data_IF_344735613058
#
_entry.id   IF_344735613058
#
_cell.length_a   1.000
_cell.length_b   1.000
_cell.length_c   1.000
_cell.angle_alpha   90.00
_cell.angle_beta   90.00
_cell.angle_gamma   90.00
#
_symmetry.space_group_name_H-M   'P 1'
#
loop_
_entity.id
_entity.type
_entity.pdbx_description
1 polymer ?
#
# COMPACT_ATOMS: atom_id res chain seq x y z
N UNK A 1 -25.33 20.15 10.80
CA UNK A 1 -23.89 19.65 11.21
C UNK A 1 -23.45 19.79 12.32
N UNK A 2 -23.00 18.20 12.71
CA UNK A 2 -22.48 18.49 14.11
C UNK A 2 -20.92 18.76 14.51
N UNK A 3 -20.32 19.23 15.31
CA UNK A 3 -18.90 19.77 15.41
C UNK A 3 -18.57 18.50 15.09
N UNK A 4 -17.19 18.15 14.21
CA UNK A 4 -16.41 17.02 14.03
C UNK A 4 -15.15 17.40 15.18
N UNK A 5 -15.20 16.75 16.65
CA UNK A 5 -13.79 16.80 17.00
C UNK A 5 -12.49 16.73 16.42
N UNK A 6 -11.73 17.36 15.80
CA UNK A 6 -10.61 17.41 15.12
C UNK A 6 -9.72 16.46 16.21
N UNK A 7 -9.43 16.07 17.31
CA UNK A 7 -8.84 15.41 18.06
C UNK A 7 -9.07 13.68 17.35
N UNK A 8 -10.30 13.30 17.24
CA UNK A 8 -10.53 11.79 16.51
C UNK A 8 -10.16 11.28 15.09
N UNK A 9 -9.80 12.49 14.58
CA UNK A 9 -9.07 13.01 12.95
C UNK A 9 -7.48 13.44 13.08
N UNK A 10 -7.12 12.50 13.87
CA UNK A 10 -5.37 13.11 14.18
C UNK A 10 -4.82 11.47 14.59
N UNK A 11 -4.31 10.83 13.65
CA UNK A 11 -3.15 9.81 14.14
C UNK A 11 -1.96 10.27 14.06
N UNK A 12 -1.10 9.83 15.31
CA UNK A 12 0.63 10.32 15.69
C UNK A 12 1.26 9.27 15.30
N UNK A 13 2.37 9.24 14.74
CA UNK A 13 3.33 7.86 14.67
C UNK A 13 3.32 7.32 15.92
N UNK A 14 3.54 8.11 16.69
CA UNK A 14 3.50 6.96 18.10
C UNK A 14 2.47 6.60 18.82
N UNK A 15 1.37 6.73 18.03
CA UNK A 15 -0.38 5.57 18.49
C UNK A 15 -0.34 4.43 17.32
N UNK A 16 0.13 4.73 16.57
CA UNK A 16 -0.09 3.38 15.54
C UNK A 16 -0.13 2.38 15.67
N UNK A 17 -1.09 0.96 15.90
CA UNK A 17 -0.99 -0.01 15.85
C UNK A 17 -0.88 -1.00 14.89
N UNK A 18 0.04 -1.76 14.77
CA UNK A 18 0.37 -2.98 14.23
C UNK A 18 -0.58 -3.91 14.31
N UNK A 19 -0.47 -3.94 13.15
CA UNK A 19 -1.28 -5.79 12.72
C UNK A 19 -0.09 -6.35 12.32
N UNK A 20 0.44 -7.72 12.59
CA UNK A 20 1.86 -8.16 12.31
C UNK A 20 0.63 -9.44 10.85
N UNK A 21 -0.10 -10.00 11.58
CA UNK A 21 -0.70 -11.00 10.76
C UNK A 21 -1.83 -10.11 9.61
N UNK A 22 -1.62 -9.14 9.14
CA UNK A 22 -2.29 -8.70 8.34
C UNK A 22 -2.63 -9.34 6.80
N UNK A 23 -1.74 -10.06 6.26
CA UNK A 23 -1.69 -10.79 5.23
C UNK A 23 -1.16 -12.23 5.06
N UNK A 24 -1.53 -12.72 3.88
CA UNK A 24 -1.12 -14.34 3.94
C UNK A 24 0.39 -14.97 3.98
N UNK A 25 0.94 -13.48 3.80
CA UNK A 25 2.27 -14.14 3.69
C UNK A 25 2.84 -13.49 5.20
N UNK A 26 2.53 -13.90 6.29
CA UNK A 26 2.86 -12.83 7.46
C UNK A 26 3.77 -13.91 8.38
N UNK A 27 3.54 -15.69 7.66
CA UNK A 27 4.28 -16.62 8.46
C UNK A 27 5.62 -17.05 7.42
N UNK A 28 5.66 -16.46 6.05
CA UNK A 28 6.54 -16.99 5.31
C UNK A 28 7.85 -16.55 5.58
N UNK A 29 8.72 -16.76 5.97
CA UNK A 29 10.26 -16.47 5.93
C UNK A 29 10.95 -15.15 4.85
N UNK A 30 11.49 -14.25 5.79
CA UNK A 30 11.32 -12.70 5.08
C UNK A 30 10.04 -11.93 5.01
N UNK A 31 9.06 -12.23 5.13
CA UNK A 31 7.80 -11.78 5.47
C UNK A 31 7.29 -11.53 6.71
N UNK A 32 8.12 -12.54 7.63
CA UNK A 32 7.06 -12.84 9.26
C UNK A 32 7.31 -11.36 9.98
N UNK A 33 8.16 -10.54 9.74
CA UNK A 33 8.78 -9.59 10.33
C UNK A 33 7.82 -8.13 10.08
N UNK A 34 6.70 -7.88 8.63
CA UNK A 34 6.84 -6.89 8.65
C UNK A 34 5.34 -6.27 9.54
N UNK A 35 5.37 -5.34 9.52
CA UNK A 35 4.10 -4.37 10.20
C UNK A 35 3.51 -3.91 9.44
N UNK A 36 2.13 -3.87 9.60
CA UNK A 36 0.88 -3.15 8.82
C UNK A 36 -0.11 -2.26 9.55
N UNK A 37 -0.48 -1.26 9.22
CA UNK A 37 -0.94 -0.15 9.56
C UNK A 37 -2.04 0.25 8.81
N UNK A 38 -3.34 -0.24 9.53
CA UNK A 38 -4.56 1.11 8.76
C UNK A 38 -5.02 1.82 9.30
N UNK A 39 -4.88 3.13 8.65
CA UNK A 39 -4.82 4.39 9.27
C UNK A 39 -6.18 5.28 8.96
N UNK A 40 -6.55 5.13 8.05
CA UNK A 40 -7.61 5.56 7.46
C UNK A 40 -8.50 4.73 6.73
N UNK A 41 -9.48 4.49 7.20
CA UNK A 41 -10.49 3.05 6.09
C UNK A 41 -10.01 1.92 6.43
N UNK A 42 -10.90 0.47 6.08
CA UNK A 42 -10.56 -0.48 6.18
C UNK A 42 -9.10 -1.14 5.45
N UNK A 43 -8.95 -0.59 4.81
CA UNK A 43 -7.95 -1.20 4.14
C UNK A 43 -8.26 -2.44 3.28
N UNK A 44 -7.35 -2.90 3.57
CA UNK A 44 -7.15 -4.58 2.16
C UNK A 44 -6.54 -5.96 3.28
N UNK A 45 -6.31 -5.65 4.29
CA UNK A 45 -6.03 -6.42 5.45
C UNK A 45 -7.14 -7.61 5.29
N UNK A 46 -6.45 -9.23 5.77
CA UNK A 46 -7.45 -10.33 5.76
C UNK A 46 -7.26 -10.56 7.11
N UNK A 47 -6.83 -10.13 7.72
CA UNK A 47 -6.91 -10.13 9.19
C UNK A 47 -8.06 -9.77 10.04
N UNK A 48 -8.91 -9.99 10.91
CA UNK A 48 -10.06 -9.72 11.80
C UNK A 48 -9.15 -9.03 12.70
N UNK A 49 -7.71 -9.27 13.45
CA UNK A 49 -7.40 -8.54 14.30
C UNK A 49 -6.84 -7.14 14.10
N UNK A 50 -6.68 -6.38 12.92
CA UNK A 50 -6.35 -5.34 12.52
C UNK A 50 -7.29 -4.32 13.01
N UNK A 51 -6.15 -3.02 13.70
CA UNK A 51 -6.74 -1.97 14.28
C UNK A 51 -7.15 -0.95 12.85
N UNK A 52 -7.92 -0.37 12.82
CA UNK A 52 -8.73 1.24 12.34
C UNK A 52 -8.33 1.87 13.21
N UNK A 53 -7.30 3.05 12.61
CA UNK A 53 -7.57 4.26 13.43
C UNK A 53 -8.81 5.00 13.37
N UNK A 54 -8.76 5.80 12.05
CA UNK A 54 -9.67 6.28 11.38
C UNK A 54 -11.15 5.57 11.05
N UNK A 55 -12.08 5.32 10.94
CA UNK A 55 -13.24 4.15 10.12
C UNK A 55 -14.00 4.22 9.02
N UNK A 56 -13.66 6.18 8.85
CA UNK A 56 -14.53 6.59 7.54
C UNK A 56 -13.54 7.05 6.90
N UNK A 57 -13.91 6.76 5.46
CA UNK A 57 -13.29 6.53 3.96
C UNK A 57 -13.47 7.90 3.09
N UNK A 58 -12.34 9.03 2.85
CA UNK A 58 -12.88 9.90 2.30
C UNK A 58 -12.93 9.94 0.65
N UNK A 59 -13.07 8.28 0.17
CA UNK A 59 -13.21 8.02 -1.12
C UNK A 59 -11.46 7.33 -1.49
N UNK A 60 -10.66 6.92 -0.75
CA UNK A 60 -9.54 6.46 -0.69
C UNK A 60 -8.81 5.47 0.81
N UNK A 61 -8.49 4.95 1.08
CA UNK A 61 -7.84 3.99 2.00
C UNK A 61 -6.73 4.41 2.24
N UNK A 62 -5.94 4.89 3.64
CA UNK A 62 -4.46 5.07 3.90
C UNK A 62 -3.95 3.94 4.91
N UNK A 63 -2.98 2.91 4.42
CA UNK A 63 -2.54 2.57 5.32
C UNK A 63 -0.49 2.52 5.60
N UNK A 64 -0.01 2.20 6.41
CA UNK A 64 1.84 1.74 6.32
C UNK A 64 1.87 0.44 6.07
N UNK A 65 2.78 -0.10 5.77
CA UNK A 65 3.80 -1.01 5.81
C UNK A 65 5.43 -0.18 6.48
N UNK A 66 5.68 -1.27 7.98
CA UNK A 66 6.73 -1.40 8.51
C UNK A 66 7.49 -2.43 8.23
N UNK A 67 8.90 -2.10 8.11
CA UNK A 67 9.44 -3.46 7.74
C UNK A 67 11.43 -3.20 8.15
N UNK A 68 11.84 -4.51 9.03
CA UNK A 68 13.10 -4.10 9.54
C UNK A 68 14.15 -4.36 7.70
N UNK A 69 15.29 -4.54 8.28
CA UNK A 69 15.91 -4.87 6.95
C UNK A 69 15.96 -6.49 6.49
N UNK A 70 15.95 -6.45 5.04
CA UNK A 70 15.65 -7.73 4.41
C UNK A 70 14.27 -8.66 4.96
N UNK A 71 13.17 -7.63 4.74
CA UNK A 71 12.21 -7.90 5.00
C UNK A 71 10.90 -7.79 3.65
N UNK A 72 9.97 -8.15 3.35
CA UNK A 72 9.77 -7.62 2.08
C UNK A 72 8.36 -8.01 2.29
N UNK A 73 7.44 -7.29 1.66
CA UNK A 73 5.91 -7.94 1.17
C UNK A 73 5.94 -8.63 -0.54
N UNK A 74 5.10 -9.84 0.14
CA UNK A 74 5.17 -11.00 -0.93
C UNK A 74 4.25 -10.08 -2.30
N UNK A 75 4.84 -11.04 -3.67
CA UNK A 75 4.00 -10.47 -4.68
C UNK A 75 2.79 -10.69 -5.13
N UNK A 76 2.29 -9.76 -4.74
CA UNK A 76 0.77 -9.14 -5.38
C UNK A 76 0.08 -8.25 -6.23
N UNK A 77 -1.20 -8.52 -6.56
CA UNK A 77 -2.14 -7.21 -7.13
C UNK A 77 -3.14 -6.95 -6.79
N UNK A 78 -3.25 -5.48 -7.09
CA UNK A 78 -4.78 -4.78 -6.58
C UNK A 78 -5.76 -4.22 -7.80
N UNK A 79 -6.71 -4.51 -7.40
CA UNK A 79 -8.36 -3.89 -8.33
C UNK A 79 -8.23 -2.64 -8.30
N UNK A 80 -7.49 -1.73 -7.22
CA UNK A 80 -7.35 -0.25 -7.79
C UNK A 80 -5.67 0.28 -7.61
N UNK A 81 -5.44 1.23 -7.75
CA UNK A 81 -4.32 1.62 -7.75
C UNK A 81 -3.91 1.81 -6.10
N UNK A 82 -2.32 1.90 -6.18
CA UNK A 82 -1.98 2.41 -5.27
C UNK A 82 -0.64 2.92 -5.27
N UNK A 83 -0.90 4.19 -4.59
CA UNK A 83 0.70 5.17 -4.32
C UNK A 83 1.33 4.64 -3.16
N UNK A 84 2.39 4.48 -3.11
CA UNK A 84 3.34 4.77 -2.12
C UNK A 84 3.91 5.94 -1.69
N UNK A 85 4.36 6.24 -0.52
CA UNK A 85 5.41 7.51 -0.10
C UNK A 85 5.98 7.21 0.68
N UNK A 86 7.43 6.99 0.37
CA UNK A 86 8.46 6.51 1.62
C UNK A 86 8.52 7.20 2.27
N UNK A 87 8.35 6.85 3.60
CA UNK A 87 8.75 7.92 4.92
C UNK A 87 9.92 7.69 5.50
N UNK A 88 10.70 6.37 5.36
CA UNK A 88 11.66 6.40 6.05
C UNK A 88 12.68 4.66 5.29
N UNK A 89 13.47 4.58 5.00
CA UNK A 89 14.44 3.90 4.63
C UNK A 89 14.54 3.50 3.34
N UNK A 90 14.83 2.46 2.62
CA UNK A 90 15.51 2.22 1.40
C UNK A 90 14.72 1.32 0.77
N UNK A 91 14.00 1.28 -0.19
CA UNK A 91 12.80 0.36 -0.45
C UNK A 91 13.33 0.28 -2.34
N UNK A 92 13.11 -1.36 -2.52
CA UNK A 92 13.54 -2.13 -3.69
C UNK A 92 11.76 -2.63 -4.18
N UNK A 93 11.25 -2.13 -4.89
CA UNK A 93 9.82 -2.26 -5.85
C UNK A 93 10.24 -2.83 -7.14
N UNK A 94 9.50 -4.18 -7.09
CA UNK A 94 9.52 -5.30 -7.95
C UNK A 94 8.57 -5.66 -8.26
N UNK A 95 8.49 -5.65 -9.42
CA UNK A 95 7.29 -6.04 -10.44
C UNK A 95 6.85 -7.08 -11.52
N UNK A 96 5.93 -7.20 -12.40
CA UNK A 96 5.76 -8.55 -12.81
C UNK A 96 4.82 -10.03 -12.58
N UNK A 97 4.71 -10.60 -13.69
CA UNK A 97 3.85 -11.86 -12.86
C UNK A 97 4.76 -12.69 -11.94
N UNK A 98 5.67 -12.51 -12.12
CA UNK A 98 7.25 -13.31 -11.52
C UNK A 98 7.92 -12.20 -10.45
N UNK A 99 8.03 -11.31 -10.86
CA UNK A 99 8.01 -9.76 -9.74
C UNK A 99 9.78 -9.65 -10.72
N UNK A 100 10.23 -10.03 -11.97
CA UNK A 100 11.10 -9.79 -12.93
C UNK A 100 10.92 -9.17 -13.72
N UNK A 101 9.80 -8.66 -14.40
CA UNK A 101 9.80 -7.90 -15.16
C UNK A 101 10.08 -6.23 -15.14
N UNK A 102 10.17 -6.06 -13.67
CA UNK A 102 11.45 -4.42 -13.66
C UNK A 102 11.93 -3.89 -11.97
N UNK A 103 11.94 -3.32 -11.47
CA UNK A 103 12.45 -3.08 -10.49
C UNK A 103 13.11 -1.78 -10.25
N UNK A 104 12.99 -1.15 -9.03
CA UNK A 104 12.89 0.39 -8.72
C UNK A 104 13.35 0.62 -7.28
N UNK A 105 14.79 0.85 -7.02
CA UNK A 105 15.07 1.51 -5.37
C UNK A 105 14.32 2.98 -5.21
N UNK A 106 13.94 3.11 -4.07
CA UNK A 106 13.14 4.35 -3.47
C UNK A 106 13.91 4.56 -2.53
N UNK A 107 13.91 6.02 -2.37
CA UNK A 107 14.34 6.51 -0.56
C UNK A 107 13.92 7.70 0.25
N UNK A 108 13.56 8.18 0.88
CA UNK A 108 13.17 8.98 1.78
C UNK A 108 12.27 10.30 0.69
N UNK A 109 11.04 10.37 0.80
CA UNK A 109 9.88 11.43 0.33
C UNK A 109 9.93 10.77 -1.28
N UNK A 110 10.17 10.02 -1.94
CA UNK A 110 9.90 9.41 -3.47
C UNK A 110 8.57 8.79 -3.43
N UNK A 111 7.40 8.86 -4.39
CA UNK A 111 6.81 8.32 -4.49
C UNK A 111 6.97 7.51 -5.94
N UNK A 112 5.45 6.20 -5.64
CA UNK A 112 5.40 5.27 -6.68
C UNK A 112 3.68 5.55 -6.81
N UNK A 113 3.54 4.93 -8.32
CA UNK A 113 2.22 5.02 -8.31
C UNK A 113 2.16 3.51 -8.72
N UNK A 114 1.50 3.11 -8.26
CA UNK A 114 1.42 1.22 -8.88
C UNK A 114 -0.14 1.04 -9.55
N UNK A 115 -0.02 1.40 -11.32
CA UNK A 115 -1.67 0.98 -11.42
C UNK A 115 -2.33 -0.39 -10.90
N UNK A 116 -3.31 -0.67 -11.48
CA UNK A 116 -4.95 -1.49 -11.32
C UNK A 116 -3.90 -2.55 -12.24
N UNK A 117 -3.76 -3.58 -11.08
CA UNK A 117 -3.63 -5.25 -11.97
C UNK A 117 -2.12 -5.26 -12.78
N UNK A 118 -1.44 -4.55 -11.88
CA UNK A 118 0.05 -4.75 -12.21
C UNK A 118 0.46 -5.75 -10.74
N UNK A 119 1.09 -6.82 -10.77
CA UNK A 119 1.96 -7.82 -9.41
C UNK A 119 3.23 -6.77 -9.09
N UNK A 120 2.89 -7.06 -8.19
CA UNK A 120 4.45 -5.81 -7.29
C UNK A 120 4.81 -6.39 -5.89
N UNK A 121 5.76 -6.27 -5.55
CA UNK A 121 6.14 -6.65 -3.99
C UNK A 121 7.26 -5.40 -3.84
N UNK A 122 7.26 -5.23 -2.84
CA UNK A 122 8.93 -4.36 -2.19
C UNK A 122 9.28 -5.29 -0.95
N UNK A 123 10.62 -4.55 -0.67
CA UNK A 123 11.64 -4.89 0.46
C UNK A 123 12.32 -3.80 0.76
N UNK A 124 12.17 -3.84 2.14
CA UNK A 124 13.30 -2.86 2.82
C UNK A 124 14.36 -3.06 2.42
N UNK A 125 15.86 -2.63 1.85
CA UNK A 125 16.90 -3.29 1.50
C UNK A 125 17.96 -2.27 1.93
N UNK A 126 17.09 -1.44 3.30
CA UNK A 126 18.18 -0.53 3.73
C UNK A 126 18.56 -1.18 5.53
N UNK A 127 19.41 -0.30 6.07
CA UNK A 127 20.27 -1.05 6.76
C UNK A 127 19.66 -0.87 8.59
N UNK A 128 18.25 -0.09 8.45
CA UNK A 128 17.50 -0.01 9.50
C UNK A 128 15.96 0.14 9.41
N UNK A 129 15.42 -0.22 10.44
CA UNK A 129 13.69 0.01 10.15
C UNK A 129 12.81 1.14 9.29
N UNK A 130 12.05 0.90 8.09
CA UNK A 130 11.79 1.55 7.51
C UNK A 130 10.50 1.47 7.44
N UNK A 131 9.88 2.67 6.86
CA UNK A 131 8.43 2.51 6.52
C UNK A 131 8.03 3.30 5.10
N UNK A 132 7.30 2.77 4.73
CA UNK A 132 6.44 3.33 3.64
C UNK A 132 4.50 3.63 3.95
N UNK A 133 4.43 4.37 3.42
CA UNK A 133 2.70 4.75 3.37
C UNK A 133 2.03 4.14 2.16
N UNK A 134 0.72 3.72 2.66
CA UNK A 134 0.53 3.42 0.95
C UNK A 134 -1.03 3.90 1.06
N UNK A 135 -1.67 4.64 -0.24
CA UNK A 135 -2.62 5.36 -0.79
C UNK A 135 -3.15 4.30 -1.72
N UNK A 136 -5.07 3.76 -1.42
CA UNK A 136 -5.56 3.11 -1.92
C UNK A 136 -6.63 3.81 -2.62
N UNK A 137 -6.63 3.94 -3.81
CA UNK A 137 -7.92 4.89 -4.48
C UNK A 137 -9.38 3.58 -4.32
N UNK A 138 -10.58 4.64 -4.03
CA UNK A 138 -11.97 4.00 -3.82
C UNK A 138 -12.21 3.40 -2.33
N UNK A 139 -13.25 3.86 -1.97
CA UNK A 139 -13.96 3.54 -0.55
C UNK A 139 -13.70 2.15 -0.71
N UNK A 140 -13.74 1.58 -1.08
CA UNK A 140 -13.82 -0.25 -1.45
C UNK A 140 -12.70 -0.54 -0.54
N UNK A 141 -12.73 -1.07 0.63
CA UNK A 141 -11.83 -1.68 1.22
C UNK A 141 -12.22 -3.14 1.08
N UNK A 142 -12.99 -3.81 0.14
CA UNK A 142 -13.07 -5.15 0.05
C UNK A 142 -12.08 -5.49 -1.81
N UNK A 143 -11.80 -4.67 -2.11
CA UNK A 143 -10.86 -4.65 -3.41
C UNK A 143 -10.20 -5.87 -3.29
N UNK A 144 -9.71 -6.69 -2.47
CA UNK A 144 -9.18 -7.20 -2.21
C UNK A 144 -7.67 -7.65 -2.66
N UNK A 145 -6.81 -8.29 -2.12
CA UNK A 145 -5.56 -9.18 -2.51
C UNK A 145 -5.35 -9.90 -3.38
N UNK A 146 -4.73 -9.47 -4.53
CA UNK A 146 -4.64 -11.04 -5.67
C UNK A 146 -3.61 -11.41 -5.72
N UNK A 147 -3.16 -12.59 -5.16
CA UNK A 147 -1.87 -13.12 -4.87
C UNK A 147 -1.33 -13.74 -5.87
N UNK A 148 -0.06 -13.53 -6.11
CA UNK A 148 0.69 -14.78 -7.21
C UNK A 148 0.14 -16.33 -6.53
N UNK A 149 0.51 -16.77 -7.12
CA UNK A 149 0.07 -18.35 -7.04
C UNK A 149 1.70 -18.63 -6.06
N UNK A 150 2.15 -18.71 -6.05
CA UNK A 150 3.69 -19.44 -5.47
C UNK A 150 3.36 -18.16 -4.11
N UNK A 151 3.00 -17.53 -4.06
CA UNK A 151 2.44 -16.76 -3.12
C UNK A 151 1.71 -17.29 -1.84
N UNK A 152 0.73 -17.85 -2.04
CA UNK A 152 -0.24 -18.92 -1.69
C UNK A 152 0.05 -20.00 -1.31
N UNK A 153 0.57 -20.62 -2.42
CA UNK A 153 1.46 -21.71 -1.98
C UNK A 153 2.52 -21.20 -0.82
N UNK A 154 3.60 -21.07 -0.48
CA UNK A 154 4.49 -20.73 0.34
C UNK A 154 4.08 -20.62 1.62
N UNK A 155 1.98 -19.53 1.69
CA UNK A 155 1.77 -19.14 2.88
C UNK A 155 1.25 -20.67 3.16
N UNK A 156 0.80 -21.63 2.90
CA UNK A 156 -0.16 -22.99 2.88
C UNK A 156 0.89 -24.03 4.01
N UNK A 157 2.06 -24.21 3.33
CA UNK A 157 3.71 -24.62 3.38
C UNK A 157 3.70 -23.76 4.57
N UNK A 158 3.68 -22.47 5.54
CA UNK A 158 3.69 -21.92 6.66
C UNK A 158 2.76 -22.00 7.22
N UNK A 159 1.58 -22.57 6.93
CA UNK A 159 0.85 -22.73 7.77
C UNK A 159 -0.40 -21.53 7.87
N UNK A 160 -0.43 -20.87 6.88
CA UNK A 160 -1.37 -19.80 6.73
C UNK A 160 -2.46 -19.79 5.44
N UNK A 161 -3.74 -20.37 5.52
CA UNK A 161 -4.56 -20.51 4.79
C UNK A 161 -5.47 -19.38 4.40
N UNK A 162 -5.54 -18.79 3.05
CA UNK A 162 -6.64 -17.92 2.86
C UNK A 162 -7.89 -18.70 2.24
N UNK A 163 -9.22 -18.59 3.08
CA UNK A 163 -10.48 -18.89 2.65
C UNK A 163 -10.62 -18.00 1.32
N UNK A 164 -11.67 -18.79 0.40
CA UNK A 164 -12.61 -18.06 -0.56
C UNK A 164 -13.27 -17.13 -0.27
N UNK A 165 -13.96 -16.97 1.12
CA UNK A 165 -14.54 -16.16 1.84
C UNK A 165 -13.28 -14.75 2.48
N UNK A 166 -12.08 -14.55 1.91
CA UNK A 166 -11.19 -13.81 2.39
C UNK A 166 -10.67 -13.82 3.71
N UNK A 167 -10.89 -14.93 4.75
CA UNK A 167 -10.35 -15.00 5.67
C UNK A 167 -9.42 -15.57 5.46
N UNK A 168 -7.66 -15.66 7.09
CA UNK A 168 -7.01 -16.39 7.12
C UNK A 168 -7.86 -17.09 8.18
N UNK A 169 -6.56 -18.46 7.95
CA UNK A 169 -6.70 -19.21 8.56
C UNK A 169 -5.54 -19.98 9.22
N UNK A 170 -4.88 -20.18 10.27
CA UNK A 170 -3.85 -20.28 10.74
C UNK A 170 -3.82 -21.77 11.27
N UNK A 171 -3.25 -22.59 10.97
CA UNK A 171 -3.52 -24.21 10.70
C UNK A 171 -2.63 -24.17 11.58
N UNK A 172 -1.35 -23.43 11.77
CA UNK A 172 -0.51 -24.26 12.89
C UNK A 172 -0.87 -23.94 14.17
N UNK A 173 -1.93 -23.07 14.59
CA UNK A 173 -2.73 -22.66 15.69
C UNK A 173 -4.14 -23.55 15.47
N UNK A 174 -3.96 -24.39 14.62
CA UNK A 174 -5.15 -24.99 14.79
C UNK A 174 -6.62 -24.48 14.82
N UNK A 175 -6.32 -23.68 13.79
CA UNK A 175 -7.58 -23.17 12.78
C UNK A 175 -7.61 -23.89 11.54
N UNK A 176 -8.94 -24.53 11.45
CA UNK A 176 -9.35 -25.39 10.35
C UNK A 176 -10.55 -23.62 9.55
N UNK A 177 -10.71 -24.73 7.95
CA UNK A 177 -11.96 -23.58 7.03
C UNK A 177 -13.12 -24.11 7.68
N UNK A 178 -13.65 -23.37 7.81
CA UNK A 178 -15.54 -23.74 8.32
C UNK A 178 -15.89 -24.76 7.22
N UNK A 179 -16.80 -25.49 7.33
CA UNK A 179 -17.56 -26.15 6.58
C UNK A 179 -18.40 -25.04 5.63
N UNK A 180 -18.07 -25.66 3.63
CA UNK A 180 -18.32 -25.07 3.06
C UNK A 180 -17.53 -23.78 2.20
N UNK A 181 -16.53 -24.06 2.90
CA UNK A 181 -15.27 -22.77 2.58
C UNK A 181 -14.29 -23.51 1.98
N UNK A 182 -13.99 -23.22 0.76
CA UNK A 182 -13.08 -23.51 0.44
C UNK A 182 -11.50 -22.51 0.77
N UNK A 183 -10.14 -23.41 0.19
CA UNK A 183 -9.26 -22.55 0.13
C UNK A 183 -9.68 -21.55 -0.86
N UNK A 184 -8.81 -20.12 -0.75
CA UNK A 184 -8.72 -19.10 -2.60
C UNK A 184 -7.98 -20.15 -3.52
N UNK A 185 -8.84 -19.74 -4.14
CA UNK A 185 -8.55 -20.57 -5.75
C UNK A 185 -7.26 -19.06 -6.34
N UNK A 186 -6.36 -20.41 -6.76
CA UNK A 186 -4.70 -19.67 -7.16
C UNK A 186 -5.30 -19.63 -8.95
N UNK A 187 -4.60 -18.06 -9.37
CA UNK A 187 -4.56 -17.72 -10.94
C UNK A 187 -3.87 -19.00 -11.39
N UNK A 188 -4.40 -19.20 -12.62
CA UNK A 188 -3.96 -20.21 -13.42
C UNK A 188 -2.80 -19.68 -14.76
N UNK A 189 -1.92 -20.58 -15.08
CA UNK A 189 -1.14 -20.17 -16.00
C UNK A 189 -1.34 -19.18 -17.16
N UNK A 190 -2.92 -19.24 -17.30
CA UNK A 190 -3.44 -18.88 -18.61
C UNK A 190 -4.06 -17.05 -18.04
N UNK A 191 -4.60 -17.32 -16.90
CA UNK A 191 -4.77 -15.91 -16.07
C UNK A 191 -3.58 -14.66 -16.12
N UNK A 192 -2.13 -15.71 -15.12
CA UNK A 192 -1.14 -15.11 -15.24
C UNK A 192 -0.35 -14.20 -16.47
N UNK A 193 -1.17 -14.90 -17.38
CA UNK A 193 -0.35 -14.28 -18.61
C UNK A 193 -1.37 -13.10 -19.47
N UNK A 194 -2.42 -12.59 -18.58
CA UNK A 194 -3.23 -12.02 -18.75
C UNK A 194 -2.95 -10.51 -18.20
N UNK A 195 -1.59 -10.35 -17.14
CA UNK A 195 -1.89 -9.19 -16.68
C UNK A 195 -0.49 -8.61 -17.66
N UNK A 196 -0.18 -7.38 -17.78
CA UNK A 196 0.45 -6.61 -18.31
C UNK A 196 1.98 -7.29 -17.69
N UNK A 197 2.97 -6.76 -19.35
CA UNK A 197 4.39 -6.71 -18.54
C UNK A 197 4.73 -5.12 -18.92
N UNK A 198 5.81 -4.66 -17.98
CA UNK A 198 6.11 -3.25 -17.56
C UNK A 198 7.45 -3.67 -17.80
N UNK A 199 8.70 -3.11 -18.83
CA UNK A 199 9.45 -2.94 -18.63
C UNK A 199 10.29 -1.96 -17.60
N UNK A 200 10.71 -1.89 -16.56
CA UNK A 200 11.59 -0.30 -15.55
C UNK A 200 11.73 0.80 -16.93
N UNK A 201 11.87 0.79 -17.94
CA UNK A 201 12.31 2.03 -18.53
C UNK A 201 11.06 2.51 -19.05
N UNK A 202 9.59 1.35 -19.14
CA UNK A 202 8.36 2.31 -19.02
C UNK A 202 7.87 2.52 -18.31
N UNK A 203 7.70 2.12 -17.21
CA UNK A 203 7.17 2.12 -15.42
C UNK A 203 7.84 3.46 -14.95
N UNK A 204 9.19 3.39 -14.58
CA UNK A 204 9.67 4.71 -13.84
C UNK A 204 9.59 6.62 -14.66
N UNK A 205 9.36 6.21 -15.42
CA UNK A 205 9.24 7.60 -16.06
C UNK A 205 8.07 7.89 -15.94
N UNK A 206 6.87 6.88 -15.87
CA UNK A 206 5.38 7.29 -15.59
C UNK A 206 4.75 7.15 -14.54
N UNK A 207 5.75 6.69 -13.14
CA UNK A 207 5.17 6.04 -12.31
C UNK A 207 5.99 6.58 -11.34
N UNK A 208 6.91 7.15 -11.16
CA UNK A 208 7.73 6.94 -9.71
C UNK A 208 8.64 8.77 -10.38
N UNK A 209 8.54 9.38 -8.87
CA UNK A 209 8.47 10.72 -8.59
C UNK A 209 9.50 10.95 -7.53
N UNK A 210 10.81 11.71 -8.30
CA UNK A 210 11.97 11.57 -6.98
C UNK A 210 11.77 12.61 -5.90
N UNK A 211 12.23 12.47 -5.24
CA UNK A 211 12.03 13.40 -4.03
C UNK A 211 12.81 14.81 -4.53
N UNK A 212 13.76 14.69 -5.29
CA UNK A 212 14.57 16.25 -5.54
C UNK A 212 13.61 16.80 -6.45
N UNK A 213 13.41 15.89 -7.37
CA UNK A 213 12.06 16.58 -8.41
C UNK A 213 10.86 16.82 -8.13
N UNK A 214 10.15 16.47 -7.04
CA UNK A 214 9.09 16.93 -6.88
C UNK A 214 9.38 18.32 -5.81
N UNK A 215 10.49 18.22 -4.99
CA UNK A 215 11.31 19.74 -4.28
C UNK A 215 11.62 21.12 -5.08
N UNK A 216 12.05 20.77 -6.80
CA UNK A 216 12.54 21.59 -7.50
C UNK A 216 11.23 22.48 -8.21
N UNK A 217 9.85 21.18 -7.86
CA UNK A 217 8.75 22.08 -8.53
C UNK A 217 7.41 22.02 -7.80
N UNK A 218 8.01 22.50 -6.02
CA UNK A 218 7.49 23.01 -5.40
C UNK A 218 8.14 23.79 -5.09
N UNK A 219 8.69 25.06 -6.07
CA UNK A 219 9.56 26.74 -5.51
C UNK A 219 8.15 26.83 -5.51
N UNK A 220 7.78 27.93 -4.32
CA UNK A 220 6.71 29.03 -4.61
C UNK A 220 5.34 28.34 -4.88
N UNK A 221 4.75 27.07 -4.91
CA UNK A 221 3.74 26.63 -5.25
C UNK A 221 3.94 25.08 -4.87
N UNK A 222 2.48 24.29 -4.36
CA UNK A 222 2.30 22.85 -4.23
C UNK A 222 2.43 22.51 -5.51
N UNK A 223 3.73 21.59 -5.23
CA UNK A 223 3.88 20.34 -5.91
C UNK A 223 2.86 19.55 -6.50
N UNK A 224 2.65 19.61 -8.18
CA UNK A 224 1.29 18.49 -8.06
C UNK A 224 1.84 17.11 -8.69
N UNK A 225 1.82 15.99 -7.79
CA UNK A 225 2.34 14.78 -7.84
C UNK A 225 1.70 13.77 -8.46
N UNK A 226 0.75 13.76 -8.57
CA UNK A 226 -0.42 13.30 -8.85
C UNK A 226 -1.83 14.28 -8.76
N UNK A 227 -2.46 14.66 -10.13
CA UNK A 227 -3.25 15.60 -10.52
C UNK A 227 -3.11 15.59 -11.63
N UNK A 228 -4.02 16.01 -12.58
CA UNK A 228 -4.20 16.51 -14.07
C UNK A 228 -3.04 16.33 -14.66
N UNK A 229 -2.10 17.41 -14.80
CA UNK A 229 -0.91 17.86 -15.39
C UNK A 229 0.42 17.20 -14.39
N UNK A 230 0.01 16.80 -13.34
CA UNK A 230 0.75 16.11 -12.53
C UNK A 230 2.12 15.36 -13.03
N UNK A 231 2.89 14.83 -11.86
CA UNK A 231 4.82 14.44 -12.36
C UNK A 231 4.14 13.04 -13.01
N UNK A 232 3.25 12.25 -12.42
CA UNK A 232 2.99 10.38 -12.99
C UNK A 232 1.39 10.60 -13.18
N UNK A 233 1.76 9.54 -14.06
CA UNK A 233 0.55 9.29 -15.12
C UNK A 233 -0.44 8.44 -14.13
N UNK A 234 -1.55 8.54 -15.03
CA UNK A 234 -2.91 7.66 -14.03
C UNK A 234 -3.63 8.49 -13.05
N UNK A 235 -4.92 8.19 -12.94
CA UNK A 235 -5.71 9.13 -11.93
C UNK A 235 -6.60 7.86 -10.98
N UNK A 236 -5.53 7.78 -9.75
CA UNK A 236 -5.90 6.66 -8.80
C UNK A 236 -7.61 7.08 -7.87
N UNK A 237 -8.17 7.66 -8.45
CA UNK A 237 -9.66 8.25 -7.88
C UNK A 237 -8.93 9.68 -6.58
N UNK A 238 -7.72 9.90 -6.28
CA UNK A 238 -7.52 11.24 -5.71
C UNK A 238 -6.26 12.25 -5.96
N UNK A 239 -6.36 13.07 -5.41
CA UNK A 239 -4.42 13.81 -5.69
C UNK A 239 -3.67 14.14 -5.13
N UNK A 240 -2.97 13.63 -5.19
CA UNK A 240 -1.36 13.79 -3.95
C UNK A 240 -0.45 15.45 -4.44
N UNK A 241 -0.31 16.54 -3.37
CA UNK A 241 0.41 17.63 -3.25
C UNK A 241 1.45 17.29 -2.38
N UNK A 242 2.61 17.74 -3.12
CA UNK A 242 3.27 18.07 -2.16
C UNK A 242 3.73 20.14 -1.48
N UNK A 243 3.12 20.15 -0.26
CA UNK A 243 3.30 21.39 0.20
C UNK A 243 5.20 21.43 0.71
N UNK A 244 5.32 23.15 0.80
CA UNK A 244 7.06 23.01 1.14
C UNK A 244 6.17 23.95 2.33
N UNK A 245 7.23 24.39 3.23
CA UNK A 245 7.34 25.79 4.23
C UNK A 245 7.25 26.91 3.41
N UNK A 246 6.43 27.76 3.86
CA UNK A 246 6.16 28.80 3.36
C UNK A 246 5.33 28.29 1.65
N UNK A 247 4.84 27.46 1.37
CA UNK A 247 4.04 27.53 0.26
C UNK A 247 2.20 27.77 0.25
N UNK A 248 2.36 27.50 1.80
CA UNK A 248 0.78 27.47 2.68
C UNK A 248 0.12 28.53 3.08
N UNK A 249 -1.14 29.05 3.08
CA UNK A 249 -1.38 30.25 3.64
C UNK A 249 -1.75 29.83 4.91
N UNK A 250 -1.55 30.74 6.01
CA UNK A 250 -1.79 30.41 7.81
C UNK A 250 -2.86 31.28 7.40
N UNK A 251 -3.91 31.37 7.02
CA UNK A 251 -4.74 31.66 6.69
C UNK A 251 -5.97 30.79 7.01
N UNK A 252 -7.01 30.94 7.38
CA UNK A 252 -8.30 29.47 7.44
C UNK A 252 -8.64 29.56 5.99
N UNK A 253 -9.19 28.07 6.02
CA UNK A 253 -10.02 28.16 4.04
C UNK A 253 -10.84 27.42 4.75
N UNK A 254 -11.77 27.04 4.15
CA UNK A 254 -13.30 26.25 3.82
C UNK A 254 -13.03 25.22 2.68
N UNK A 255 -12.52 24.14 2.99
CA UNK A 255 -13.25 23.09 2.06
C UNK A 255 -14.29 22.17 1.31
N UNK A 256 -15.21 22.02 0.42
CA UNK A 256 -15.61 20.83 0.45
C UNK A 256 -15.67 19.59 -0.14
N UNK A 257 -13.99 18.97 -0.02
CA UNK A 257 -13.74 18.03 -0.27
C UNK A 257 -12.66 17.39 0.97
N UNK A 258 -13.06 16.12 1.11
CA UNK A 258 -12.02 15.21 2.37
C UNK A 258 -10.72 15.73 1.36
N UNK A 259 -9.79 15.92 2.71
CA UNK A 259 -8.45 16.20 2.41
C UNK A 259 -7.81 15.55 3.80
N UNK A 260 -6.66 14.92 3.64
CA UNK A 260 -5.75 14.33 4.45
C UNK A 260 -4.28 15.01 4.78
N UNK A 261 -3.80 15.43 6.01
CA UNK A 261 -2.74 16.28 5.69
C UNK A 261 -1.90 15.17 6.50
N UNK A 262 -0.60 14.94 5.89
CA UNK A 262 0.66 14.58 6.55
C UNK A 262 1.77 15.43 6.98
N UNK A 263 2.39 15.48 8.29
CA UNK A 263 2.99 16.79 8.72
C UNK A 263 4.06 15.68 9.35
#
# INVERSE_FOLDING_TARGET
MGVVDLNERIVRYGDLVPCRTAFIDAHTPGSDRKENFTIIGGGVSESADQHVHITDTPGFNIGAAGQPPKCRNSLHAHRTAEVFFVLSGRWRFFWGAKGDDGEVVLEEGDVINIPTGIFRGFENIGTDYGMIMAVLGGDDSGGGVVWAPQVIEDARDHGLVLGENGALYDTKRGAELPEGVGPMPQLTAEEMKQFPKVTAAEFVPNFVARYWDIMAMADGAPAQVIAGDGMLADTPGFRLELLRDGSVSTDRYTTARHEVLMV
#
